data_IF_742614928903
#
_entry.id   IF_742614928903
#
_cell.length_a   1.000
_cell.length_b   1.000
_cell.length_c   1.000
_cell.angle_alpha   90.00
_cell.angle_beta   90.00
_cell.angle_gamma   90.00
#
_symmetry.space_group_name_H-M   'P 1'
#
loop_
_entity.id
_entity.type
_entity.pdbx_description
1 polymer ?
#
# COMPACT_ATOMS: atom_id res chain seq x y z
N UNK A 1 29.56 11.07 -32.58
CA UNK A 1 28.64 10.43 -31.88
C UNK A 1 27.35 10.45 -33.18
N UNK A 2 27.63 9.30 -34.07
CA UNK A 2 26.60 9.02 -35.43
C UNK A 2 24.93 8.56 -34.58
N UNK A 3 24.24 8.94 -35.53
CA UNK A 3 23.12 7.86 -35.30
C UNK A 3 22.53 6.46 -35.27
N UNK A 4 24.06 6.27 -35.42
CA UNK A 4 24.08 4.53 -35.41
C UNK A 4 24.32 4.13 -33.80
N UNK A 5 24.88 4.90 -33.09
CA UNK A 5 25.68 5.08 -31.80
C UNK A 5 24.17 5.54 -30.48
N UNK A 6 23.56 6.21 -31.35
CA UNK A 6 22.29 6.46 -30.40
C UNK A 6 21.28 5.33 -30.20
N UNK A 7 21.20 4.57 -31.53
CA UNK A 7 20.27 3.54 -32.07
C UNK A 7 20.94 2.70 -30.77
N UNK A 8 22.24 2.28 -30.74
CA UNK A 8 22.69 0.95 -30.23
C UNK A 8 22.60 1.44 -28.39
N UNK A 9 22.88 2.71 -28.23
CA UNK A 9 22.58 3.07 -26.83
C UNK A 9 21.24 2.79 -26.27
N UNK A 10 19.94 2.90 -26.99
CA UNK A 10 18.23 2.61 -26.81
C UNK A 10 17.93 1.35 -26.73
N UNK A 11 19.11 0.07 -27.24
CA UNK A 11 18.99 -0.89 -26.97
C UNK A 11 19.69 -1.41 -25.71
N UNK A 12 19.93 -0.87 -25.00
CA UNK A 12 20.88 -1.13 -23.51
C UNK A 12 20.39 -0.48 -22.37
N UNK A 13 18.95 0.06 -22.78
CA UNK A 13 18.56 0.68 -20.89
C UNK A 13 18.14 -0.41 -20.07
N UNK A 14 18.54 -0.50 -19.03
CA UNK A 14 18.33 -1.59 -17.87
C UNK A 14 16.99 -1.47 -18.05
N UNK A 15 16.48 -2.60 -18.28
CA UNK A 15 15.09 -2.93 -17.89
C UNK A 15 14.52 -3.25 -16.35
N UNK A 16 13.91 -2.12 -16.12
CA UNK A 16 13.53 -2.27 -14.30
C UNK A 16 12.36 -3.71 -14.59
N UNK A 17 13.17 -4.29 -12.81
CA UNK A 17 12.63 -6.10 -12.69
C UNK A 17 10.93 -5.79 -12.56
N UNK A 18 10.45 -4.06 -12.17
CA UNK A 18 9.19 -3.96 -11.61
C UNK A 18 8.41 -3.65 -12.94
N UNK A 19 8.88 -3.05 -13.89
CA UNK A 19 8.67 -2.89 -15.28
C UNK A 19 7.48 -1.52 -14.82
N UNK A 20 7.50 -0.63 -14.62
CA UNK A 20 6.92 0.73 -14.29
C UNK A 20 6.28 1.39 -15.09
N UNK A 21 7.11 1.63 -16.43
CA UNK A 21 6.57 1.68 -17.62
C UNK A 21 5.87 1.39 -18.86
N UNK A 22 6.50 -0.14 -18.98
CA UNK A 22 6.30 -1.43 -19.81
C UNK A 22 5.81 -2.39 -19.30
N UNK A 23 4.49 -2.83 -19.94
CA UNK A 23 3.63 -4.06 -19.74
C UNK A 23 4.55 -5.03 -19.36
N UNK A 24 4.32 -5.75 -18.17
CA UNK A 24 5.12 -6.79 -17.50
C UNK A 24 4.56 -8.61 -18.79
N UNK A 25 5.66 -8.47 -18.88
CA UNK A 25 5.96 -10.11 -19.53
C UNK A 25 5.41 -11.20 -18.82
N UNK A 26 4.32 -12.13 -19.36
CA UNK A 26 4.13 -13.37 -18.80
C UNK A 26 4.79 -14.26 -17.44
N UNK A 27 6.15 -14.31 -18.02
CA UNK A 27 7.17 -14.59 -17.20
C UNK A 27 7.65 -13.90 -16.16
N UNK A 28 7.27 -12.95 -15.91
CA UNK A 28 7.35 -11.77 -14.79
C UNK A 28 6.16 -11.87 -13.86
N UNK A 29 5.43 -11.99 -14.12
CA UNK A 29 3.88 -12.11 -13.78
C UNK A 29 3.93 -12.75 -12.27
N UNK A 30 3.37 -12.19 -11.25
CA UNK A 30 3.34 -12.46 -9.47
C UNK A 30 2.26 -13.46 -9.52
N UNK A 31 2.38 -14.39 -8.44
CA UNK A 31 0.52 -15.78 -8.78
C UNK A 31 0.31 -14.53 -7.65
N UNK A 32 -1.33 -15.03 -7.89
CA UNK A 32 -2.62 -14.36 -7.08
C UNK A 32 -2.08 -14.77 -5.36
N UNK A 33 -1.54 -15.63 -4.53
CA UNK A 33 -0.77 -15.93 -3.18
C UNK A 33 0.09 -14.93 -2.92
N UNK A 34 1.33 -14.25 -3.64
CA UNK A 34 1.89 -13.44 -3.54
C UNK A 34 1.78 -11.85 -3.52
N UNK A 35 0.49 -11.73 -4.58
CA UNK A 35 0.19 -10.40 -4.30
C UNK A 35 -1.10 -10.17 -3.34
N UNK A 36 -1.65 -11.23 -3.37
CA UNK A 36 -2.65 -10.95 -1.78
C UNK A 36 -1.85 -11.04 -0.50
N UNK A 37 -0.89 -11.67 -0.13
CA UNK A 37 -0.34 -11.51 1.32
C UNK A 37 0.17 -10.01 0.71
N UNK A 38 0.80 -9.28 -0.20
CA UNK A 38 1.23 -8.14 -0.12
C UNK A 38 -0.04 -7.42 0.15
N UNK A 39 -1.05 -7.59 -0.42
CA UNK A 39 -2.62 -6.51 -0.29
C UNK A 39 -3.10 -6.68 0.81
N UNK A 40 -3.03 -7.69 1.23
CA UNK A 40 -3.90 -8.22 2.72
C UNK A 40 -2.81 -7.01 3.76
N UNK A 41 -1.59 -7.03 3.62
CA UNK A 41 -0.01 -6.34 4.32
C UNK A 41 0.00 -5.04 4.45
N UNK A 42 -0.97 -4.44 3.09
CA UNK A 42 -1.21 -3.11 2.87
C UNK A 42 -2.73 -2.61 3.35
N UNK A 43 -2.85 -3.65 3.51
CA UNK A 43 -4.68 -3.07 3.83
C UNK A 43 -4.96 -2.73 4.92
N UNK A 44 -3.89 -3.75 5.93
CA UNK A 44 -3.75 -3.66 7.61
C UNK A 44 -2.92 -3.24 8.01
N UNK A 45 -3.19 -1.78 8.02
CA UNK A 45 -2.37 -1.04 9.06
C UNK A 45 -3.02 0.51 10.36
N UNK A 46 -2.28 0.58 10.72
CA UNK A 46 -2.41 1.02 12.16
C UNK A 46 -3.88 2.36 11.73
N UNK A 47 -3.50 3.24 11.00
CA UNK A 47 -4.26 4.79 11.14
C UNK A 47 -6.01 4.08 9.87
N UNK A 48 -5.31 2.71 9.15
CA UNK A 48 -6.73 2.08 8.82
C UNK A 48 -7.46 1.45 10.01
N UNK A 49 -6.93 1.31 10.74
CA UNK A 49 -7.86 0.30 12.02
C UNK A 49 -8.42 1.47 12.72
N UNK A 50 -7.33 2.48 13.20
CA UNK A 50 -8.22 3.92 14.23
C UNK A 50 -9.00 4.29 13.54
N UNK A 51 -9.48 4.30 11.91
CA UNK A 51 -10.30 5.03 11.21
C UNK A 51 -11.63 3.74 11.57
N UNK A 52 -11.30 2.89 11.05
CA UNK A 52 -12.37 1.53 11.43
C UNK A 52 -13.17 1.46 12.61
N UNK A 53 -12.73 2.10 13.60
CA UNK A 53 -12.85 1.91 15.06
C UNK A 53 -13.45 3.19 15.63
N UNK A 54 -13.30 4.39 14.79
CA UNK A 54 -13.62 5.85 14.71
C UNK A 54 -15.43 5.88 14.08
N UNK A 55 -15.40 4.57 12.82
CA UNK A 55 -17.03 4.07 12.31
C UNK A 55 -17.70 3.23 13.22
N UNK A 56 -16.84 2.18 13.55
CA UNK A 56 -17.64 1.29 14.65
C UNK A 56 -18.06 1.66 15.32
N UNK A 57 -17.23 2.40 16.12
CA UNK A 57 -18.22 3.38 17.30
C UNK A 57 -19.43 4.40 16.96
N UNK A 58 -19.66 4.59 15.73
CA UNK A 58 -20.73 5.79 15.44
C UNK A 58 -22.13 5.02 15.12
N UNK A 59 -21.96 3.70 15.10
CA UNK A 59 -23.22 3.06 14.55
C UNK A 59 -23.48 2.02 15.69
N UNK A 60 -24.72 1.31 15.80
CA UNK A 60 -25.21 -0.03 16.65
C UNK A 60 -24.56 -1.05 15.78
N UNK A 61 -24.32 -2.19 16.53
CA UNK A 61 -23.38 -3.22 16.16
C UNK A 61 -24.22 -3.52 14.60
N UNK A 62 -25.23 -4.05 14.63
CA UNK A 62 -25.90 -4.47 13.05
C UNK A 62 -26.16 -3.42 12.23
N UNK A 63 -26.43 -2.23 12.77
CA UNK A 63 -26.07 -0.99 11.45
C UNK A 63 -24.69 -0.72 10.57
N UNK A 64 -23.54 -1.06 11.66
CA UNK A 64 -22.22 -1.05 11.71
C UNK A 64 -22.15 -2.48 10.87
N UNK A 65 -22.61 -3.91 10.95
CA UNK A 65 -22.26 -4.88 10.26
C UNK A 65 -22.93 -4.70 9.00
N UNK A 66 -23.72 -3.88 8.48
CA UNK A 66 -24.74 -3.74 6.83
C UNK A 66 -23.73 -2.38 6.19
N UNK A 67 -23.36 -1.44 7.37
CA UNK A 67 -22.18 -0.61 6.40
C UNK A 67 -21.09 -0.94 5.94
N UNK A 68 -20.48 -1.86 6.77
CA UNK A 68 -19.40 -2.52 6.85
C UNK A 68 -19.53 -3.66 4.86
N UNK A 69 -20.62 -4.18 5.33
CA UNK A 69 -20.85 -5.71 4.10
C UNK A 69 -20.91 -4.66 2.89
N UNK A 70 -21.69 -3.39 2.79
CA UNK A 70 -22.28 -3.22 1.61
C UNK A 70 -21.35 -2.23 0.92
N UNK A 71 -20.19 -1.58 2.01
CA UNK A 71 -18.85 -0.64 1.92
C UNK A 71 -18.18 -1.62 1.41
N UNK A 72 -17.56 -2.71 1.89
CA UNK A 72 -16.94 -3.93 0.99
C UNK A 72 -17.21 -4.49 -0.16
N UNK A 73 -18.44 -4.42 -0.32
CA UNK A 73 -19.06 -5.25 -1.76
C UNK A 73 -18.81 -3.85 -2.86
N UNK A 74 -18.70 -2.76 -2.74
CA UNK A 74 -18.99 -1.50 -3.59
C UNK A 74 -17.28 -1.58 -3.91
N UNK A 75 -16.58 -1.31 -2.65
CA UNK A 75 -15.24 -0.98 -2.75
C UNK A 75 -14.20 -2.70 -4.04
N UNK A 76 -14.87 -3.56 -2.86
CA UNK A 76 -14.47 -4.48 -3.33
C UNK A 76 -14.67 -5.40 -5.52
N UNK A 77 -15.68 -4.82 -5.39
CA UNK A 77 -16.09 -4.26 -7.17
C UNK A 77 -15.10 -3.76 -7.88
N UNK A 78 -15.24 -2.71 -7.04
CA UNK A 78 -14.59 -1.81 -7.71
C UNK A 78 -12.67 -2.17 -8.26
N UNK A 79 -12.30 -2.40 -7.08
CA UNK A 79 -11.02 -2.92 -6.83
C UNK A 79 -10.98 -3.80 -7.80
N UNK A 80 -11.66 -5.14 -7.67
CA UNK A 80 -11.83 -6.04 -8.82
C UNK A 80 -12.09 -6.17 -9.88
N UNK A 81 -12.68 -4.94 -10.36
CA UNK A 81 -13.06 -4.48 -11.89
C UNK A 81 -11.04 -3.61 -12.43
N UNK A 82 -10.70 -2.63 -11.38
CA UNK A 82 -9.14 -2.14 -11.94
C UNK A 82 -8.15 -3.32 -12.08
N UNK A 83 -8.25 -4.45 -10.97
CA UNK A 83 -7.13 -5.31 -10.64
C UNK A 83 -7.49 -6.10 -12.23
N UNK A 84 -8.97 -6.46 -12.22
CA UNK A 84 -8.59 -7.70 -13.91
C UNK A 84 -8.10 -6.42 -15.20
N UNK A 85 -8.51 -5.47 -15.09
CA UNK A 85 -7.96 -4.69 -16.42
C UNK A 85 -6.36 -4.31 -15.55
N UNK A 86 -5.81 -4.29 -14.54
CA UNK A 86 -4.47 -4.47 -14.60
C UNK A 86 -3.35 -5.70 -15.27
N UNK A 87 -4.66 -6.56 -14.51
CA UNK A 87 -3.51 -8.01 -14.89
C UNK A 87 -3.88 -8.68 -15.95
N UNK A 88 -4.74 -8.42 -16.79
CA UNK A 88 -4.97 -8.67 -18.29
C UNK A 88 -4.10 -8.31 -19.11
N UNK A 89 -3.49 -6.59 -19.07
CA UNK A 89 -3.33 -5.68 -19.77
C UNK A 89 -1.46 -5.98 -19.40
N UNK A 90 -1.13 -5.67 -18.14
CA UNK A 90 0.01 -5.92 -17.53
C UNK A 90 0.73 -4.57 -17.53
N UNK A 91 -0.14 -3.32 -17.46
CA UNK A 91 -0.08 -1.95 -17.56
C UNK A 91 -0.43 -1.74 -15.92
N UNK A 92 0.45 -0.66 -15.87
CA UNK A 92 0.20 0.51 -14.41
C UNK A 92 -0.68 1.19 -15.00
N UNK A 93 -1.17 1.46 -13.69
CA UNK A 93 -2.31 2.67 -13.74
C UNK A 93 -2.08 3.63 -14.41
N UNK A 94 -1.00 4.72 -14.16
CA UNK A 94 -0.22 5.62 -14.77
C UNK A 94 -0.52 5.22 -16.59
N UNK A 95 0.25 4.00 -16.93
CA UNK A 95 0.65 3.95 -18.06
C UNK A 95 -0.93 3.68 -19.01
N UNK A 96 -1.93 2.83 -18.37
CA UNK A 96 -3.93 2.74 -18.92
C UNK A 96 -4.10 4.23 -19.03
N UNK A 97 -3.65 5.10 -17.85
CA UNK A 97 -4.56 6.60 -18.03
C UNK A 97 -3.79 7.40 -19.21
N UNK A 98 -2.55 7.00 -20.29
CA UNK A 98 -2.47 7.41 -21.39
C UNK A 98 -3.18 7.14 -22.65
N UNK A 99 -3.61 6.04 -22.51
CA UNK A 99 -4.83 5.07 -23.55
C UNK A 99 -6.26 6.19 -23.37
N UNK A 100 -6.35 6.72 -22.27
CA UNK A 100 -8.09 7.66 -21.96
C UNK A 100 -7.70 8.86 -22.08
N UNK A 101 -6.57 9.74 -21.50
CA UNK A 101 -6.74 11.07 -21.02
C UNK A 101 -5.38 11.70 -22.29
N UNK A 102 -4.57 10.70 -22.99
CA UNK A 102 -3.39 11.44 -23.82
C UNK A 102 -2.32 11.65 -23.01
N UNK A 103 -1.09 11.58 -23.46
CA UNK A 103 0.65 12.28 -22.60
C UNK A 103 0.46 13.42 -21.37
N UNK A 104 -0.20 14.21 -21.81
CA UNK A 104 -0.16 15.58 -21.07
C UNK A 104 -1.75 15.02 -19.83
N UNK A 105 -2.57 14.19 -19.98
CA UNK A 105 -3.81 13.98 -18.83
C UNK A 105 -3.12 13.27 -17.81
N UNK A 106 -2.07 12.09 -18.79
CA UNK A 106 -1.67 11.10 -17.92
C UNK A 106 -0.40 11.57 -16.96
N UNK A 107 0.04 12.73 -16.97
CA UNK A 107 0.78 13.82 -15.95
C UNK A 107 -0.10 14.10 -15.02
N UNK A 108 -0.83 14.94 -14.94
CA UNK A 108 -2.01 15.08 -14.02
C UNK A 108 -2.35 13.76 -13.10
N UNK A 109 -2.54 12.45 -14.09
CA UNK A 109 -3.21 11.11 -13.34
C UNK A 109 -2.26 10.88 -12.55
N UNK A 110 -1.08 11.07 -12.98
CA UNK A 110 0.54 10.31 -12.22
C UNK A 110 0.96 11.31 -10.53
N UNK A 111 0.63 12.80 -10.70
CA UNK A 111 0.44 13.45 -9.63
C UNK A 111 -0.42 12.76 -9.04
N UNK A 112 -1.69 13.00 -9.00
CA UNK A 112 -2.66 12.45 -8.50
C UNK A 112 -2.65 11.64 -7.53
N UNK A 113 -2.63 9.90 -8.27
CA UNK A 113 -1.54 9.01 -7.25
C UNK A 113 -0.77 8.97 -7.06
N UNK A 114 0.41 9.59 -7.59
CA UNK A 114 1.33 9.68 -7.00
C UNK A 114 1.46 10.61 -5.28
N UNK A 115 0.99 11.53 -5.78
CA UNK A 115 0.63 12.51 -4.25
C UNK A 115 -0.17 11.68 -3.75
N UNK A 116 -1.12 11.10 -3.53
CA UNK A 116 -2.18 10.54 -2.48
C UNK A 116 -0.97 9.67 -2.25
N UNK A 117 -0.39 8.68 -2.60
CA UNK A 117 0.70 7.76 -1.67
C UNK A 117 1.58 8.67 -0.73
N UNK A 118 2.17 9.77 -1.50
CA UNK A 118 3.35 10.92 -0.57
C UNK A 118 1.91 11.21 0.76
N UNK A 119 0.72 11.85 0.93
CA UNK A 119 0.02 11.62 1.83
C UNK A 119 -0.04 10.82 2.85
N UNK A 120 -0.35 9.62 2.27
CA UNK A 120 -0.66 8.24 2.69
C UNK A 120 0.20 8.09 3.49
N UNK A 121 1.59 8.16 3.19
CA UNK A 121 3.07 8.50 3.47
C UNK A 121 3.18 8.78 4.79
N UNK A 122 3.01 10.14 4.96
CA UNK A 122 3.20 10.95 5.82
C UNK A 122 1.91 10.27 7.02
N UNK A 123 1.08 10.22 6.80
CA UNK A 123 0.14 9.58 8.03
C UNK A 123 0.39 8.52 8.53
N UNK A 124 1.46 7.61 8.14
CA UNK A 124 1.67 6.10 8.16
C UNK A 124 3.33 6.14 9.02
N UNK A 125 3.90 7.34 8.61
CA UNK A 125 4.96 7.68 9.44
C UNK A 125 4.93 7.93 10.65
N UNK A 126 3.77 9.00 10.52
CA UNK A 126 3.33 9.95 11.54
C UNK A 126 2.91 9.31 12.77
N UNK A 127 2.37 8.31 12.47
CA UNK A 127 1.35 7.43 13.34
C UNK A 127 2.28 6.70 14.02
N UNK A 128 3.34 5.99 13.31
CA UNK A 128 4.50 4.65 14.30
C UNK A 128 5.19 5.73 14.88
N UNK A 129 5.23 6.86 14.41
CA UNK A 129 6.19 7.63 15.54
C UNK A 129 5.82 8.35 16.96
N UNK A 130 4.30 8.43 16.67
CA UNK A 130 3.62 8.94 17.88
C UNK A 130 3.26 7.78 18.99
N UNK A 131 2.70 6.47 18.12
CA UNK A 131 2.67 5.24 18.75
C UNK A 131 3.97 4.92 19.68
N UNK A 132 5.52 4.70 18.96
CA UNK A 132 6.49 4.63 19.31
C UNK A 132 6.76 5.20 20.26
N UNK A 133 6.88 6.58 20.18
CA UNK A 133 6.81 7.59 21.67
C UNK A 133 5.78 7.36 22.97
N UNK A 134 4.88 7.23 22.56
CA UNK A 134 4.19 6.63 23.43
C UNK A 134 4.06 5.31 24.43
N UNK A 135 4.31 4.61 23.44
CA UNK A 135 5.19 3.33 23.94
C UNK A 135 6.20 2.78 24.87
N UNK A 136 7.10 3.79 24.35
CA UNK A 136 7.91 3.69 25.31
C UNK A 136 7.73 4.94 26.23
N UNK A 137 7.05 5.97 26.61
CA UNK A 137 6.79 6.75 27.43
C UNK A 137 7.60 7.94 27.27
N UNK A 138 8.24 8.28 25.89
CA UNK A 138 9.40 9.40 25.57
C UNK A 138 8.31 10.75 25.47
N UNK A 139 8.79 11.51 26.42
CA UNK A 139 8.09 13.10 26.67
C UNK A 139 8.75 14.27 25.64
N UNK A 140 9.80 13.66 25.04
CA UNK A 140 10.62 14.49 24.18
C UNK A 140 9.75 14.78 22.87
N UNK A 141 9.48 16.02 22.30
CA UNK A 141 9.12 16.61 21.15
C UNK A 141 10.07 15.30 20.11
N UNK A 142 11.64 15.63 20.22
CA UNK A 142 11.95 15.33 19.08
C UNK A 142 12.12 13.43 18.95
N UNK A 143 11.88 13.16 19.99
CA UNK A 143 11.55 11.52 19.78
C UNK A 143 10.75 11.02 18.79
N UNK A 144 9.65 11.16 18.64
CA UNK A 144 8.45 11.06 17.61
C UNK A 144 9.24 11.20 16.01
N UNK A 145 10.14 12.16 15.82
CA UNK A 145 10.35 13.11 14.33
C UNK A 145 11.95 11.70 14.39
N UNK A 146 12.80 11.35 15.38
CA UNK A 146 13.38 10.43 14.92
C UNK A 146 13.11 9.49 14.35
N UNK A 147 11.94 8.38 15.44
CA UNK A 147 11.49 7.46 14.57
C UNK A 147 10.92 7.29 13.75
N UNK A 148 10.54 8.84 12.82
CA UNK A 148 10.23 8.73 11.64
C UNK A 148 11.04 8.87 10.74
N UNK A 149 12.18 9.23 11.13
CA UNK A 149 13.42 9.31 9.79
C UNK A 149 13.97 8.40 10.06
N UNK A 150 14.05 7.25 11.01
CA UNK A 150 14.48 6.12 10.94
C UNK A 150 13.65 5.10 10.06
N UNK A 151 12.31 4.98 10.93
CA UNK A 151 11.30 4.34 9.43
C UNK A 151 11.67 4.43 8.59
N UNK A 152 11.17 5.89 7.86
CA UNK A 152 11.51 6.49 6.52
C UNK A 152 12.67 5.47 6.20
N UNK A 153 14.04 5.79 6.45
CA UNK A 153 15.52 5.20 6.12
C UNK A 153 15.16 3.85 6.31
N UNK A 154 14.05 2.77 6.59
CA UNK A 154 14.23 1.46 6.63
C UNK A 154 13.54 1.63 5.28
N UNK A 155 11.82 1.78 5.41
CA UNK A 155 11.30 1.91 4.11
C UNK A 155 11.65 2.23 2.38
N UNK A 156 12.69 3.48 2.97
CA UNK A 156 13.70 3.65 1.59
C UNK A 156 14.58 2.61 1.11
N UNK A 157 15.15 1.83 1.92
CA UNK A 157 16.00 0.73 1.92
C UNK A 157 15.35 -0.24 1.14
N UNK A 158 14.21 -0.73 1.73
CA UNK A 158 13.00 -1.68 1.42
C UNK A 158 12.69 -1.61 -0.15
N UNK A 159 12.22 -0.01 -0.52
CA UNK A 159 11.98 0.18 -1.55
C UNK A 159 13.41 0.01 -2.91
N UNK A 160 14.51 -0.01 -2.46
CA UNK A 160 15.39 -0.38 -3.45
C UNK A 160 15.42 -1.58 -3.55
N UNK A 161 14.65 -2.26 -2.79
CA UNK A 161 14.48 -4.21 -3.31
C UNK A 161 13.54 -3.97 -4.15
N UNK A 162 12.74 -3.36 -4.39
CA UNK A 162 11.12 -3.81 -5.14
C UNK A 162 10.06 -4.53 -4.63
N UNK A 163 9.65 -5.26 -5.74
CA UNK A 163 8.50 -6.39 -5.16
C UNK A 163 8.58 -7.09 -4.44
N UNK A 164 10.06 -7.67 -4.33
CA UNK A 164 10.32 -8.98 -3.50
C UNK A 164 10.95 -7.92 -2.33
N UNK A 165 11.25 -6.69 -1.74
CA UNK A 165 11.19 -6.51 -0.61
C UNK A 165 9.92 -6.04 -0.30
N UNK A 166 8.86 -5.73 -0.95
CA UNK A 166 7.47 -5.02 -0.10
C UNK A 166 6.64 -6.91 0.02
N UNK A 167 7.09 -8.17 -0.65
CA UNK A 167 6.68 -9.83 -0.30
C UNK A 167 7.23 -10.23 0.56
N UNK A 168 8.71 -9.60 1.19
CA UNK A 168 8.99 -10.28 2.38
C UNK A 168 8.90 -9.54 3.50
N UNK A 169 8.68 -8.47 3.37
CA UNK A 169 8.00 -7.55 4.19
C UNK A 169 6.80 -8.07 5.03
N UNK A 170 5.67 -7.86 3.87
CA UNK A 170 4.04 -8.62 3.66
C UNK A 170 4.32 -9.42 4.17
N UNK A 171 5.40 -10.87 3.73
CA UNK A 171 4.51 -12.24 4.45
C UNK A 171 5.11 -12.26 6.19
N UNK A 172 6.16 -11.22 6.20
CA UNK A 172 6.33 -11.46 8.30
C UNK A 172 5.32 -10.68 8.63
N UNK A 173 4.83 -9.74 7.65
CA UNK A 173 3.92 -8.54 8.54
C UNK A 173 2.49 -8.90 8.47
N UNK A 174 2.40 -9.24 7.77
CA UNK A 174 0.82 -9.65 7.71
C UNK A 174 0.13 -11.00 8.56
N UNK A 175 0.98 -12.18 9.07
CA UNK A 175 0.34 -12.80 9.77
C UNK A 175 0.66 -12.23 11.26
N UNK A 176 1.18 -11.70 11.78
CA UNK A 176 1.96 -10.76 12.83
C UNK A 176 0.81 -9.72 13.30
N UNK A 177 0.43 -9.00 11.95
CA UNK A 177 -0.68 -8.29 12.54
C UNK A 177 -2.44 -8.26 12.55
N UNK A 178 -2.39 -9.85 11.97
CA UNK A 178 -3.59 -10.20 12.15
C UNK A 178 -3.58 -11.19 13.56
N UNK A 179 -2.64 -11.56 13.66
CA UNK A 179 -2.32 -12.42 14.91
C UNK A 179 -2.88 -11.46 16.58
N UNK A 180 -2.38 -10.10 15.98
CA UNK A 180 -2.57 -9.11 16.89
C UNK A 180 -4.12 -8.77 16.49
N UNK A 181 -4.69 -8.16 16.13
CA UNK A 181 -5.79 -7.87 15.74
C UNK A 181 -7.02 -8.97 16.44
N UNK A 182 -6.83 -9.93 16.12
CA UNK A 182 -7.92 -11.16 16.25
C UNK A 182 -7.30 -11.10 18.46
N UNK A 183 -5.92 -11.56 18.76
CA UNK A 183 -5.98 -11.00 20.17
C UNK A 183 -6.43 -9.94 20.95
N UNK A 184 -6.10 -8.33 20.35
CA UNK A 184 -6.96 -7.47 20.88
C UNK A 184 -8.64 -7.29 20.85
N UNK A 185 -8.75 -8.31 20.09
CA UNK A 185 -10.59 -8.25 19.64
C UNK A 185 -10.91 -9.70 20.80
N UNK A 186 -10.08 -10.23 20.77
CA UNK A 186 -10.61 -11.29 21.98
C UNK A 186 -10.45 -10.97 23.69
N UNK A 187 -9.45 -10.04 24.09
CA UNK A 187 -8.98 -9.46 24.93
C UNK A 187 -10.49 -8.32 25.07
N UNK A 188 -11.00 -7.01 24.18
CA UNK A 188 -12.24 -6.66 24.27
C UNK A 188 -13.28 -7.16 24.39
N UNK A 189 -13.77 -8.37 24.04
CA UNK A 189 -14.78 -8.92 24.21
C UNK A 189 -14.85 -9.62 25.17
N UNK A 190 -13.74 -9.92 26.20
CA UNK A 190 -13.56 -10.46 27.50
C UNK A 190 -13.42 -9.46 28.38
N UNK A 191 -13.70 -7.76 28.32
CA UNK A 191 -13.58 -6.50 29.22
C UNK A 191 -14.58 -6.26 29.56
N UNK A 192 -15.46 -6.02 28.29
CA UNK A 192 -16.63 -5.38 27.46
C UNK A 192 -17.62 -6.45 28.08
N UNK A 193 -17.49 -7.74 28.96
CA UNK A 193 -18.41 -8.45 29.50
C UNK A 193 -18.98 -9.63 27.89
N UNK A 194 -18.91 -10.23 27.31
CA UNK A 194 -19.61 -10.06 26.34
C UNK A 194 -21.06 -11.45 26.55
#
# INVERSE_FOLDING_TARGET
>A
MTAAELRQEAGTEPVDPDYPVTPVPASARRGVVSISVVLIGFTVFAPTLMAGASIGAAFRFSEFLAVLLVGSVVLGAYVAAIGFLGARTGLTTVVMSRYTFGTAGSKLVSVLLGGTQIGWYGVAVGSIGQMTALAFGWESAWAPALVMIGVSALMMLTALYGYEGMYWVSLISTPLILVLAFWITALALTEVGG
#
